data_IF_960791836475
#
_entry.id   IF_960791836475
#
_cell.length_a   1.000
_cell.length_b   1.000
_cell.length_c   1.000
_cell.angle_alpha   90.00
_cell.angle_beta   90.00
_cell.angle_gamma   90.00
#
_symmetry.space_group_name_H-M   'P 1'
#
loop_
_entity.id
_entity.type
_entity.pdbx_description
1 polymer ?
#
# COMPACT_ATOMS: atom_id res chain seq x y z
N UNK A 1 12.77 -9.13 10.17
CA UNK A 1 13.22 -9.79 8.86
C UNK A 1 14.82 -9.97 9.23
N UNK A 2 15.75 -8.68 9.51
CA UNK A 2 16.95 -9.14 9.67
C UNK A 2 17.46 -9.89 10.91
N UNK A 3 16.68 -9.94 11.90
CA UNK A 3 16.94 -10.94 13.35
C UNK A 3 16.53 -12.61 13.08
N UNK A 4 15.62 -12.57 11.67
CA UNK A 4 15.57 -14.19 11.29
C UNK A 4 16.67 -14.34 10.74
N UNK A 5 16.77 -13.56 9.61
CA UNK A 5 18.08 -13.50 8.75
C UNK A 5 19.70 -14.14 9.16
N UNK A 6 20.24 -12.90 10.71
CA UNK A 6 20.85 -13.38 11.14
C UNK A 6 20.99 -14.86 11.75
N UNK A 7 19.99 -15.03 12.17
CA UNK A 7 19.72 -16.95 12.91
C UNK A 7 20.02 -17.74 11.75
N UNK A 8 19.18 -17.41 10.54
CA UNK A 8 19.70 -18.27 9.43
C UNK A 8 21.19 -18.48 9.02
N UNK A 9 21.61 -17.32 9.00
CA UNK A 9 23.14 -17.43 9.07
C UNK A 9 23.79 -18.56 10.13
N UNK A 10 23.20 -18.18 10.79
CA UNK A 10 24.12 -18.65 12.54
C UNK A 10 23.85 -20.05 12.58
N UNK A 11 22.56 -20.80 11.46
CA UNK A 11 21.69 -22.00 11.80
C UNK A 11 22.52 -23.10 10.80
N UNK A 12 23.84 -22.85 9.80
CA UNK A 12 24.35 -23.64 9.59
C UNK A 12 24.15 -24.57 8.51
N UNK A 13 22.53 -24.22 7.67
CA UNK A 13 22.05 -25.22 7.05
C UNK A 13 22.38 -25.24 6.01
N UNK A 14 23.06 -26.45 5.02
CA UNK A 14 23.28 -26.45 3.69
C UNK A 14 22.42 -26.74 2.58
N UNK A 15 22.05 -26.52 1.67
CA UNK A 15 21.27 -27.72 0.50
C UNK A 15 19.67 -26.91 1.57
N UNK A 16 19.54 -26.27 1.62
CA UNK A 16 18.38 -25.35 1.64
C UNK A 16 18.29 -23.92 0.71
N UNK A 17 16.43 -24.22 0.36
CA UNK A 17 16.18 -23.13 -0.11
C UNK A 17 15.30 -21.56 0.55
N UNK A 18 16.15 -20.57 0.51
CA UNK A 18 15.89 -19.39 1.27
C UNK A 18 15.03 -18.40 0.34
N UNK A 19 13.34 -18.10 0.55
CA UNK A 19 12.81 -17.58 0.09
C UNK A 19 12.50 -16.23 0.63
N UNK A 20 13.03 -15.01 0.69
CA UNK A 20 12.86 -13.71 1.06
C UNK A 20 12.04 -12.53 0.34
N UNK A 21 11.04 -12.03 0.89
CA UNK A 21 10.17 -11.41 0.26
C UNK A 21 10.22 -9.86 0.71
N UNK A 22 10.88 -8.72 -0.42
CA UNK A 22 11.06 -7.65 0.05
C UNK A 22 12.12 -7.08 1.41
N UNK A 23 13.44 -7.88 1.10
CA UNK A 23 13.78 -8.12 2.91
C UNK A 23 14.51 -6.68 2.53
N UNK A 24 14.65 -5.67 1.82
CA UNK A 24 15.40 -4.20 1.26
C UNK A 24 14.46 -2.97 2.45
N UNK A 25 13.32 -3.29 2.15
CA UNK A 25 11.89 -2.49 2.96
C UNK A 25 12.44 -1.87 4.08
N UNK A 26 12.70 -0.50 3.43
CA UNK A 26 13.08 0.61 4.86
C UNK A 26 14.44 0.75 5.48
N UNK A 27 15.18 0.28 4.43
CA UNK A 27 16.40 -0.12 4.43
C UNK A 27 17.09 1.27 3.74
N UNK A 28 18.39 2.18 4.48
CA UNK A 28 18.98 2.58 3.71
C UNK A 28 20.13 1.86 2.62
N UNK A 29 20.29 2.29 1.38
CA UNK A 29 21.31 2.33 0.35
C UNK A 29 22.66 1.57 1.33
N UNK A 30 23.34 2.41 1.85
CA UNK A 30 24.45 1.76 2.98
C UNK A 30 23.71 0.23 3.31
N UNK A 31 22.52 0.40 3.56
CA UNK A 31 22.64 -1.02 4.31
C UNK A 31 22.13 -2.01 3.47
N UNK A 32 21.73 -1.60 2.34
CA UNK A 32 21.45 -2.63 1.50
C UNK A 32 22.91 -3.41 1.28
N UNK A 33 24.20 -2.71 1.13
CA UNK A 33 25.45 -3.35 0.62
C UNK A 33 25.57 -4.88 1.74
N UNK A 34 25.25 -4.70 2.58
CA UNK A 34 25.52 -5.39 4.26
C UNK A 34 24.26 -6.45 3.85
N UNK A 35 23.32 -6.12 3.62
CA UNK A 35 22.31 -7.53 2.92
C UNK A 35 22.61 -7.85 1.88
N UNK A 36 23.05 -7.36 0.80
CA UNK A 36 23.80 -7.84 0.11
C UNK A 36 25.01 -9.30 0.26
N UNK A 37 25.66 -8.73 0.88
CA UNK A 37 26.73 -9.49 1.41
C UNK A 37 26.18 -10.84 2.38
N UNK A 38 25.11 -10.46 2.78
CA UNK A 38 24.52 -12.26 4.33
C UNK A 38 23.92 -12.75 2.97
N UNK A 39 23.32 -12.29 2.06
CA UNK A 39 22.79 -12.72 0.73
C UNK A 39 23.70 -14.11 0.26
N UNK A 40 25.09 -13.17 0.06
CA UNK A 40 25.97 -14.19 -0.99
C UNK A 40 26.73 -14.53 -0.14
N UNK A 41 26.58 -14.35 1.23
CA UNK A 41 27.35 -15.55 2.18
C UNK A 41 26.55 -16.71 2.58
N UNK A 42 25.16 -16.77 1.95
CA UNK A 42 24.04 -18.02 2.61
C UNK A 42 24.35 -18.68 1.07
N UNK A 43 24.70 -17.82 0.22
CA UNK A 43 24.56 -18.78 -1.17
C UNK A 43 26.01 -19.78 -1.16
N UNK A 44 27.17 -18.95 -0.49
CA UNK A 44 28.41 -19.78 -0.58
C UNK A 44 28.67 -20.79 0.28
N UNK A 45 27.53 -20.57 1.33
CA UNK A 45 27.30 -22.37 1.94
C UNK A 45 26.59 -23.22 1.41
N UNK A 46 26.24 -22.84 0.19
CA UNK A 46 25.75 -24.23 -0.63
C UNK A 46 24.09 -24.10 -0.60
N UNK A 47 23.48 -22.93 -0.28
CA UNK A 47 22.32 -22.89 0.05
C UNK A 47 21.58 -21.91 -1.63
N UNK A 48 20.44 -22.11 -1.65
CA UNK A 48 19.45 -21.68 -2.86
C UNK A 48 18.60 -20.60 -2.53
N UNK A 49 18.98 -19.31 -2.80
CA UNK A 49 18.54 -17.72 -2.21
C UNK A 49 17.73 -16.89 -3.46
N UNK A 50 16.39 -17.15 -3.07
CA UNK A 50 15.43 -16.41 -3.79
C UNK A 50 14.75 -15.36 -3.52
N UNK A 51 14.99 -13.85 -3.82
CA UNK A 51 14.53 -12.78 -3.64
C UNK A 51 13.45 -12.10 -4.50
N UNK A 52 12.59 -11.41 -4.00
CA UNK A 52 11.30 -10.94 -4.16
C UNK A 52 12.02 -9.43 -3.73
N UNK A 53 12.69 -8.55 -5.26
CA UNK A 53 12.71 -7.33 -4.62
C UNK A 53 12.85 -6.18 -5.99
N UNK A 54 12.56 -5.17 -5.34
CA UNK A 54 12.79 -3.99 -6.60
C UNK A 54 13.83 -3.12 -6.02
N UNK A 55 15.20 -2.84 -5.34
CA UNK A 55 16.10 -2.21 -4.59
C UNK A 55 17.31 -2.62 -6.40
N UNK A 56 17.55 -1.44 -7.31
CA UNK A 56 18.28 -1.89 -8.39
C UNK A 56 19.57 -2.11 -7.96
N UNK A 57 20.04 -2.38 -6.62
CA UNK A 57 21.67 -2.86 -6.30
C UNK A 57 21.10 -3.88 -5.96
N UNK A 58 20.53 -4.92 -5.22
CA UNK A 58 20.09 -6.15 -5.34
C UNK A 58 19.81 -6.94 -6.39
N UNK A 59 19.13 -5.94 -7.42
CA UNK A 59 18.59 -6.97 -8.53
C UNK A 59 19.86 -7.40 -9.68
N UNK A 60 20.68 -6.08 -9.50
CA UNK A 60 22.01 -6.09 -10.12
C UNK A 60 23.31 -6.74 -9.47
N UNK A 61 23.07 -7.12 -8.02
CA UNK A 61 23.74 -8.42 -7.53
C UNK A 61 23.34 -10.05 -7.64
N UNK A 62 21.79 -10.04 -8.35
CA UNK A 62 21.61 -11.37 -8.85
C UNK A 62 22.08 -12.15 -9.65
N UNK A 63 22.25 -13.54 -9.70
CA UNK A 63 23.06 -14.39 -10.98
C UNK A 63 22.01 -14.52 -12.13
N UNK A 64 20.67 -14.30 -11.52
CA UNK A 64 20.02 -14.39 -12.09
C UNK A 64 18.57 -13.93 -12.23
N UNK A 65 17.48 -13.31 -13.02
CA UNK A 65 16.51 -12.56 -12.70
C UNK A 65 15.51 -13.26 -13.44
N UNK A 66 14.24 -13.07 -12.92
CA UNK A 66 12.21 -13.41 -13.14
C UNK A 66 12.36 -12.31 -13.40
N UNK A 67 11.19 -11.62 -14.51
CA UNK A 67 10.52 -10.60 -14.25
C UNK A 67 9.51 -10.69 -14.10
N UNK A 68 8.19 -10.29 -13.60
CA UNK A 68 6.78 -10.12 -13.75
C UNK A 68 6.32 -9.11 -14.16
N UNK A 69 5.83 -9.29 -15.12
CA UNK A 69 4.96 -7.98 -15.89
C UNK A 69 3.44 -8.39 -16.67
N UNK A 70 3.32 -7.92 -17.72
CA UNK A 70 3.94 -6.34 -17.73
C UNK A 70 3.80 -5.26 -17.17
N UNK A 71 2.13 -4.82 -16.47
CA UNK A 71 1.54 -4.23 -15.51
C UNK A 71 1.11 -5.05 -14.24
N UNK A 72 -0.01 -4.56 -13.52
CA UNK A 72 -0.56 -4.92 -12.14
C UNK A 72 -1.59 -5.62 -12.15
N UNK A 73 -1.92 -6.71 -11.58
CA UNK A 73 -3.26 -6.83 -11.13
C UNK A 73 -3.83 -8.42 -12.61
N UNK A 74 -4.76 -7.76 -13.34
CA UNK A 74 -4.91 -8.89 -14.54
C UNK A 74 -4.63 -8.38 -16.01
N UNK A 75 -3.26 -7.23 -15.63
CA UNK A 75 -3.18 -7.12 -17.06
C UNK A 75 -1.42 -7.66 -16.51
N UNK A 76 -1.18 -7.83 -15.54
CA UNK A 76 0.09 -8.63 -14.71
C UNK A 76 0.37 -10.02 -15.31
N UNK A 77 1.04 -11.13 -14.65
CA UNK A 77 1.57 -12.10 -14.06
C UNK A 77 1.58 -12.87 -15.27
N UNK A 78 2.62 -12.07 -16.11
CA UNK A 78 3.44 -12.74 -17.41
C UNK A 78 5.32 -12.90 -17.14
N UNK A 79 5.45 -13.47 -17.63
CA UNK A 79 6.83 -13.74 -17.32
C UNK A 79 7.55 -13.21 -18.46
N UNK A 80 8.07 -11.60 -18.21
CA UNK A 80 8.48 -10.65 -19.69
C UNK A 80 9.68 -10.73 -19.54
N UNK A 81 10.57 -11.14 -18.73
CA UNK A 81 12.16 -11.53 -18.42
C UNK A 81 12.45 -12.44 -18.18
N UNK A 82 13.09 -13.16 -18.36
CA UNK A 82 14.04 -14.93 -17.54
C UNK A 82 15.09 -14.85 -18.41
N UNK A 83 16.10 -14.58 -17.33
CA UNK A 83 17.45 -15.26 -17.47
C UNK A 83 18.89 -13.99 -17.01
N UNK A 84 20.06 -14.25 -17.20
CA UNK A 84 21.29 -14.10 -16.47
C UNK A 84 21.23 -12.22 -16.95
N UNK A 85 21.85 -12.16 -15.93
CA UNK A 85 22.40 -10.15 -15.94
C UNK A 85 23.10 -9.92 -17.16
N UNK A 86 23.89 -10.44 -17.89
CA UNK A 86 24.36 -11.11 -18.74
C UNK A 86 24.04 -10.38 -20.35
N UNK A 87 22.67 -11.44 -20.47
CA UNK A 87 21.89 -11.43 -21.23
C UNK A 87 20.72 -10.51 -21.34
N UNK A 88 20.78 -9.27 -20.82
CA UNK A 88 19.89 -8.73 -21.37
C UNK A 88 19.77 -7.73 -22.41
N UNK A 89 19.08 -7.64 -22.80
CA UNK A 89 18.88 -6.87 -24.13
C UNK A 89 17.73 -5.75 -24.41
N UNK A 90 18.16 -4.79 -25.26
CA UNK A 90 17.89 -3.41 -25.61
C UNK A 90 16.71 -3.46 -26.25
N UNK A 91 15.49 -2.80 -25.80
CA UNK A 91 13.94 -3.16 -26.63
C UNK A 91 13.24 -4.08 -26.22
N UNK A 92 13.59 -4.43 -24.57
CA UNK A 92 12.69 -5.55 -23.84
C UNK A 92 11.36 -4.50 -23.46
N UNK A 93 10.33 -5.91 -23.44
CA UNK A 93 8.97 -5.31 -22.53
C UNK A 93 8.91 -5.33 -21.28
N UNK A 94 9.67 -5.55 -20.44
CA UNK A 94 10.09 -5.73 -19.26
C UNK A 94 10.83 -4.21 -18.80
N UNK A 95 9.97 -3.21 -17.98
CA UNK A 95 10.36 -2.14 -17.57
C UNK A 95 11.53 -2.24 -16.68
N UNK A 96 11.79 -3.52 -16.03
CA UNK A 96 13.17 -3.72 -15.30
C UNK A 96 14.33 -3.63 -15.94
N UNK A 97 14.06 -4.21 -17.19
CA UNK A 97 14.91 -4.48 -17.75
C UNK A 97 15.82 -2.54 -18.46
N UNK A 98 14.78 -2.48 -19.02
CA UNK A 98 14.85 -1.07 -20.23
C UNK A 98 15.32 -0.12 -18.74
N UNK A 99 15.35 0.42 -17.55
CA UNK A 99 15.40 0.78 -16.61
C UNK A 99 17.33 0.18 -15.94
N UNK A 100 17.06 -0.91 -16.00
CA UNK A 100 18.82 -1.82 -15.76
C UNK A 100 19.69 -0.79 -17.11
N UNK A 101 18.82 -1.26 -17.71
CA UNK A 101 20.28 -0.76 -19.14
C UNK A 101 20.26 0.66 -19.72
N UNK A 102 19.15 1.45 -18.89
CA UNK A 102 19.25 3.53 -19.06
C UNK A 102 18.36 3.20 -20.29
N UNK A 103 17.80 2.60 -21.05
CA UNK A 103 16.28 2.85 -22.01
C UNK A 103 15.30 3.90 -20.98
N UNK A 104 15.31 3.45 -19.78
CA UNK A 104 14.45 4.63 -19.48
C UNK A 104 15.09 4.84 -18.12
N UNK A 105 14.92 6.27 -17.36
CA UNK A 105 15.44 6.95 -16.87
C UNK A 105 13.92 7.35 -15.90
N UNK A 106 14.40 7.83 -14.13
CA UNK A 106 13.72 9.29 -13.94
C UNK A 106 14.28 10.33 -14.15
N UNK A 107 14.12 11.26 -15.08
CA UNK A 107 14.86 12.46 -15.34
C UNK A 107 14.77 13.62 -14.34
N UNK A 108 16.12 13.40 -13.75
CA UNK A 108 16.33 14.47 -12.48
C UNK A 108 16.11 16.05 -13.19
N UNK A 109 15.48 16.64 -12.46
CA UNK A 109 14.86 18.14 -12.80
C UNK A 109 16.23 19.23 -13.05
N UNK A 110 16.54 19.90 -14.10
CA UNK A 110 16.98 20.78 -13.85
C UNK A 110 17.65 22.02 -13.32
N UNK A 111 16.01 22.25 -12.89
CA UNK A 111 15.93 23.93 -11.68
C UNK A 111 14.78 23.04 -11.00
N UNK A 112 15.52 23.22 -9.75
CA UNK A 112 14.62 23.51 -8.44
C UNK A 112 13.47 24.16 -8.14
N UNK A 113 12.31 24.17 -7.11
CA UNK A 113 11.26 25.22 -7.20
C UNK A 113 12.03 26.08 -6.19
N UNK A 114 12.06 27.56 -6.07
CA UNK A 114 12.45 28.67 -5.23
C UNK A 114 11.49 28.34 -4.07
N UNK A 115 11.96 28.63 -2.85
CA UNK A 115 11.29 28.43 -1.61
C UNK A 115 11.44 29.75 -0.93
N UNK A 116 10.86 30.35 -0.47
CA UNK A 116 11.18 31.59 0.85
C UNK A 116 10.40 31.29 2.22
N UNK A 117 9.00 30.41 1.83
CA UNK A 117 8.30 30.33 3.30
C UNK A 117 9.01 28.80 3.90
N UNK A 118 9.44 28.89 5.23
CA UNK A 118 9.59 27.34 5.83
C UNK A 118 8.62 27.91 7.08
N UNK A 119 8.60 26.62 7.56
CA UNK A 119 8.31 26.10 8.98
C UNK A 119 9.82 25.79 9.49
N UNK A 120 10.25 26.61 10.94
CA UNK A 120 11.17 26.28 11.69
C UNK A 120 10.66 25.10 12.85
N UNK A 121 11.39 24.26 12.98
CA UNK A 121 11.82 23.68 14.20
C UNK A 121 13.02 23.57 14.71
N UNK A 122 12.70 24.13 16.18
CA UNK A 122 14.24 24.15 17.21
C UNK A 122 14.38 23.09 18.26
N UNK A 123 15.72 22.53 18.40
CA UNK A 123 15.71 22.18 19.76
C UNK A 123 15.17 20.72 19.96
N UNK A 124 14.38 20.23 18.96
CA UNK A 124 14.26 18.84 18.82
C UNK A 124 15.29 17.68 19.49
N UNK A 125 14.69 16.94 20.73
CA UNK A 125 14.90 16.19 21.49
C UNK A 125 14.80 15.06 21.59
N UNK A 126 13.51 14.03 21.09
CA UNK A 126 13.25 13.22 21.37
C UNK A 126 14.05 12.12 20.83
N UNK A 127 13.88 10.88 21.76
CA UNK A 127 14.98 10.19 21.58
C UNK A 127 16.09 9.99 21.65
N UNK A 128 16.91 9.92 19.87
CA UNK A 128 17.96 10.48 19.52
C UNK A 128 18.74 11.29 19.14
N UNK A 129 17.57 12.34 18.94
CA UNK A 129 17.62 13.81 18.38
C UNK A 129 18.63 14.53 19.43
N UNK A 130 19.36 15.04 18.75
CA UNK A 130 20.62 16.21 19.64
C UNK A 130 20.56 17.49 19.58
N UNK A 131 18.90 18.09 19.79
CA UNK A 131 18.48 19.37 19.96
C UNK A 131 18.58 19.78 18.62
N UNK A 132 18.24 19.68 17.37
CA UNK A 132 18.34 20.22 15.64
C UNK A 132 17.45 20.41 15.97
N UNK A 133 17.84 21.97 15.09
CA UNK A 133 16.96 23.11 14.33
C UNK A 133 16.87 22.71 12.97
N UNK A 134 15.88 22.70 12.43
CA UNK A 134 15.17 22.20 11.16
C UNK A 134 14.49 23.12 10.27
N UNK A 135 14.62 23.33 9.16
CA UNK A 135 13.57 23.97 8.59
C UNK A 135 13.11 23.35 7.43
N UNK A 136 11.68 23.20 7.51
CA UNK A 136 10.95 22.92 6.51
C UNK A 136 10.27 23.35 5.34
N UNK A 137 10.79 23.85 3.83
CA UNK A 137 9.97 24.91 3.08
C UNK A 137 8.71 24.86 2.54
N UNK A 138 8.04 25.12 2.50
CA UNK A 138 6.68 25.32 2.28
C UNK A 138 6.73 25.68 0.35
N UNK A 139 5.89 24.74 0.22
CA UNK A 139 5.45 24.88 -1.63
C UNK A 139 6.48 24.17 -2.30
N UNK A 140 7.52 22.79 -2.27
CA UNK A 140 8.23 22.16 -2.17
C UNK A 140 8.48 20.80 -2.03
N UNK A 141 8.78 20.17 -2.64
CA UNK A 141 8.86 18.64 -2.04
C UNK A 141 10.18 18.57 -0.74
N UNK A 142 10.12 18.21 -0.20
CA UNK A 142 11.07 18.06 1.14
C UNK A 142 11.27 16.39 1.62
N UNK A 143 12.50 16.06 1.15
CA UNK A 143 13.12 14.62 1.57
C UNK A 143 13.73 15.15 2.77
N UNK A 144 13.31 13.67 3.51
CA UNK A 144 14.47 13.50 5.23
C UNK A 144 14.26 12.26 5.36
N UNK A 145 16.22 11.99 4.70
CA UNK A 145 16.87 10.79 4.59
C UNK A 145 17.42 10.72 6.00
N UNK A 146 18.32 9.38 5.61
CA UNK A 146 19.75 9.02 6.79
C UNK A 146 19.60 7.39 6.69
N UNK A 147 20.29 7.08 7.67
CA UNK A 147 20.13 5.64 7.86
C UNK A 147 18.95 5.11 8.79
N UNK A 148 19.28 3.58 9.15
CA UNK A 148 17.87 3.12 9.50
C UNK A 148 18.08 3.13 10.99
N UNK A 149 17.08 4.07 11.77
CA UNK A 149 17.09 4.67 13.73
C UNK A 149 18.15 5.53 13.55
N UNK A 150 18.27 6.58 12.17
CA UNK A 150 18.99 8.01 12.62
C UNK A 150 17.96 8.90 13.48
N UNK A 151 16.41 9.12 13.56
CA UNK A 151 15.39 9.81 14.03
C UNK A 151 14.75 10.46 13.27
N UNK A 152 14.89 9.57 11.72
CA UNK A 152 13.77 10.24 10.96
C UNK A 152 12.01 10.52 11.29
N UNK A 153 11.43 9.54 11.46
CA UNK A 153 10.19 8.95 12.20
C UNK A 153 9.76 10.05 13.89
N UNK A 154 11.09 10.02 14.25
CA UNK A 154 11.25 10.62 15.55
C UNK A 154 11.05 12.34 15.23
N UNK A 155 11.46 12.82 14.14
CA UNK A 155 11.58 14.09 13.80
C UNK A 155 10.57 14.66 13.23
N UNK A 156 10.00 13.80 12.25
CA UNK A 156 9.05 13.84 11.05
C UNK A 156 7.53 13.96 12.09
N UNK A 157 7.13 12.21 12.37
CA UNK A 157 6.13 12.16 12.33
C UNK A 157 5.77 12.34 14.21
N UNK A 158 6.64 11.81 15.13
CA UNK A 158 6.31 12.29 17.03
C UNK A 158 6.73 13.69 17.14
N UNK A 159 7.39 14.86 16.55
CA UNK A 159 7.38 16.19 17.06
C UNK A 159 6.96 16.94 15.93
N UNK A 160 7.33 17.38 14.61
CA UNK A 160 6.85 17.70 13.36
C UNK A 160 5.34 17.87 13.05
N UNK A 161 4.91 16.68 13.05
CA UNK A 161 3.56 16.57 12.65
C UNK A 161 2.60 16.80 13.93
N UNK A 162 2.89 16.15 14.99
CA UNK A 162 2.04 16.80 16.35
C UNK A 162 2.35 18.08 16.74
N UNK A 163 3.57 18.61 16.68
CA UNK A 163 3.70 19.95 16.79
C UNK A 163 2.58 20.60 15.87
N UNK A 164 2.54 20.86 14.37
CA UNK A 164 1.74 21.32 14.21
C UNK A 164 0.26 21.60 13.61
N UNK A 165 -0.30 20.09 14.12
CA UNK A 165 -1.46 19.35 14.26
C UNK A 165 -2.02 20.56 15.79
N UNK A 166 -1.14 20.70 16.73
CA UNK A 166 -1.61 21.58 17.84
C UNK A 166 -1.77 22.91 17.24
N UNK A 167 -0.90 23.57 16.72
CA UNK A 167 -0.87 24.71 16.09
C UNK A 167 -2.20 25.46 15.26
N UNK A 168 -2.51 24.15 14.64
CA UNK A 168 -3.32 24.20 13.80
C UNK A 168 -4.92 24.09 14.66
N UNK A 169 -4.66 23.85 16.08
CA UNK A 169 -6.04 23.53 17.34
C UNK A 169 -6.86 22.04 16.85
N UNK A 170 -5.99 21.40 16.12
CA UNK A 170 -6.60 20.08 16.06
C UNK A 170 -5.91 18.95 17.68
N UNK A 171 -7.06 17.95 17.33
CA UNK A 171 -6.76 16.92 18.79
C UNK A 171 -5.71 16.38 17.69
N UNK A 172 -4.37 16.35 19.09
CA UNK A 172 -3.35 15.29 18.70
C UNK A 172 -2.63 14.92 20.03
N UNK A 173 -1.83 13.71 19.60
CA UNK A 173 -1.44 13.42 21.16
C UNK A 173 -0.15 14.69 21.06
N UNK A 174 0.34 14.40 22.47
CA UNK A 174 2.08 15.14 22.60
C UNK A 174 2.58 14.83 22.18
N UNK A 175 3.55 16.11 20.90
CA UNK A 175 4.17 16.33 20.42
C UNK A 175 5.58 15.54 21.94
N UNK A 176 6.52 14.70 20.54
CA UNK A 176 8.13 14.74 21.34
C UNK A 176 8.60 15.92 22.24
N UNK A 177 9.89 15.98 22.52
CA UNK A 177 10.53 17.05 23.49
C UNK A 177 11.21 18.10 21.94
N UNK A 178 10.90 19.31 21.94
CA UNK A 178 11.55 19.94 21.48
C UNK A 178 11.71 21.45 21.78
N UNK A 179 11.79 22.54 21.53
CA UNK A 179 12.04 24.17 21.91
C UNK A 179 11.10 24.93 21.42
N UNK A 180 11.07 25.02 20.23
CA UNK A 180 9.76 26.03 19.68
C UNK A 180 9.51 25.50 17.79
N UNK A 181 8.32 25.66 17.77
CA UNK A 181 8.18 25.57 16.58
C UNK A 181 7.70 27.49 16.22
N UNK A 182 7.86 27.39 14.53
CA UNK A 182 7.53 29.07 14.22
C UNK A 182 7.90 28.80 12.77
N UNK A 183 8.06 30.19 11.87
CA UNK A 183 7.86 30.42 10.74
C UNK A 183 6.31 30.94 9.92
N UNK A 184 6.44 30.48 9.08
CA UNK A 184 5.25 30.79 8.07
C UNK A 184 4.10 29.69 8.78
N UNK A 185 3.58 29.19 9.76
CA UNK A 185 2.52 29.07 10.05
C UNK A 185 1.04 28.98 9.66
N UNK A 186 1.43 30.72 9.72
CA UNK A 186 -0.41 31.03 9.12
C UNK A 186 -1.03 30.50 7.44
N UNK A 187 0.52 30.47 6.74
CA UNK A 187 0.46 29.59 5.03
C UNK A 187 -0.54 28.25 5.42
N UNK A 188 -0.08 27.27 6.35
CA UNK A 188 -1.23 26.32 6.58
C UNK A 188 -2.09 26.09 6.62
N UNK A 189 -3.16 25.44 6.22
CA UNK A 189 -4.77 25.20 6.36
C UNK A 189 -4.80 23.64 7.17
N UNK A 190 -3.90 22.94 6.67
CA UNK A 190 -4.51 21.59 7.10
C UNK A 190 -2.84 21.17 7.27
N UNK A 191 -2.69 19.78 7.93
CA UNK A 191 -1.72 18.96 8.32
C UNK A 191 -2.21 17.19 7.54
N UNK A 192 -1.72 16.57 7.08
CA UNK A 192 -2.40 15.37 6.57
C UNK A 192 -0.46 14.62 6.93
N UNK A 193 -1.14 13.53 7.97
CA UNK A 193 0.33 12.15 7.44
C UNK A 193 -0.41 10.93 7.03
N UNK A 194 0.13 10.54 5.72
CA UNK A 194 0.39 9.35 5.34
C UNK A 194 1.10 8.18 5.63
N UNK A 195 0.50 7.17 6.38
CA UNK A 195 1.68 6.66 6.54
C UNK A 195 1.89 5.07 5.97
N UNK A 196 2.57 3.85 6.14
CA UNK A 196 2.38 2.80 5.15
C UNK A 196 1.17 1.69 6.11
N UNK A 197 0.89 2.18 7.02
CA UNK A 197 -0.45 1.52 7.45
C UNK A 197 -2.01 1.28 6.69
N UNK A 198 -2.33 0.02 6.71
CA UNK A 198 -2.91 -0.69 5.68
C UNK A 198 -4.59 0.42 6.14
N UNK A 199 -5.51 0.84 4.51
CA UNK A 199 -6.55 1.45 5.00
C UNK A 199 -7.39 0.87 6.34
N UNK A 200 -7.06 0.16 6.60
CA UNK A 200 -7.92 -0.30 8.03
C UNK A 200 -7.95 -2.02 8.48
N UNK A 201 -8.05 -2.26 9.54
CA UNK A 201 -7.38 -3.37 10.33
C UNK A 201 -7.99 -4.46 9.73
N UNK A 202 -9.70 -4.57 9.39
CA UNK A 202 -10.24 -5.73 8.99
C UNK A 202 -10.33 -6.12 7.36
N UNK A 203 -10.16 -7.47 7.07
CA UNK A 203 -10.73 -7.99 6.23
C UNK A 203 -11.95 -7.59 5.07
N UNK A 204 -12.68 -6.30 5.99
CA UNK A 204 -13.70 -5.80 5.43
C UNK A 204 -13.28 -4.33 4.94
N UNK A 205 -12.26 -4.20 5.33
CA UNK A 205 -11.40 -2.58 4.47
C UNK A 205 -11.18 -2.66 3.25
N UNK A 206 -11.74 -1.78 2.21
CA UNK A 206 -11.69 -1.35 1.00
C UNK A 206 -11.72 -0.37 0.51
N UNK A 207 -11.04 0.08 -0.95
CA UNK A 207 -11.29 1.25 -1.62
C UNK A 207 -12.45 1.70 -1.42
N UNK A 208 -13.52 1.13 -2.08
CA UNK A 208 -14.45 1.55 -2.36
C UNK A 208 -15.33 2.58 -1.04
N UNK A 209 -15.34 1.52 -0.14
CA UNK A 209 -15.76 2.18 1.43
C UNK A 209 -15.10 3.32 1.79
N UNK A 210 -13.65 3.60 1.68
CA UNK A 210 -12.57 4.33 2.35
C UNK A 210 -13.61 5.59 1.35
N UNK A 211 -13.42 5.47 0.24
CA UNK A 211 -14.01 6.93 -0.66
C UNK A 211 -14.81 7.28 -0.65
N UNK A 212 -15.74 6.27 0.36
CA UNK A 212 -18.15 6.42 0.56
C UNK A 212 -18.39 6.65 -0.86
N UNK A 213 -17.82 5.70 -1.57
CA UNK A 213 -18.76 5.40 -2.86
C UNK A 213 -19.63 4.37 -2.65
N UNK A 214 -19.15 3.35 -2.14
CA UNK A 214 -20.14 2.33 -1.45
C UNK A 214 -21.33 2.83 -0.75
N UNK A 215 -21.41 4.01 -0.55
CA UNK A 215 -23.06 4.29 0.58
C UNK A 215 -23.67 4.98 -0.85
N UNK A 216 -23.35 5.57 -1.97
CA UNK A 216 -23.85 5.91 -2.93
C UNK A 216 -24.31 4.64 -4.23
N UNK A 217 -23.77 3.60 -3.93
CA UNK A 217 -23.57 2.15 -4.65
C UNK A 217 -24.88 1.33 -3.57
N UNK A 218 -24.85 1.10 -2.53
CA UNK A 218 -25.78 0.76 -1.79
C UNK A 218 -27.36 1.48 -1.66
N UNK A 219 -27.53 2.80 -1.63
CA UNK A 219 -28.60 3.46 -2.39
C UNK A 219 -29.10 3.26 -3.64
N UNK A 220 -28.71 3.09 -4.54
CA UNK A 220 -28.65 3.03 -5.48
C UNK A 220 -29.34 1.33 -6.03
N UNK A 221 -28.69 0.56 -5.51
CA UNK A 221 -29.11 -0.59 -5.16
C UNK A 221 -30.69 -0.69 -4.42
N UNK A 222 -30.77 -0.01 -3.62
CA UNK A 222 -32.11 0.24 -2.66
C UNK A 222 -33.26 0.92 -3.30
N UNK A 223 -33.05 1.93 -4.34
CA UNK A 223 -34.04 2.35 -5.05
C UNK A 223 -34.76 1.37 -6.35
N UNK A 224 -33.96 -0.01 -6.65
CA UNK A 224 -34.13 -0.84 -7.44
C UNK A 224 -36.09 -1.56 -7.22
N UNK A 225 -36.46 -1.53 -8.50
CA UNK A 225 -38.08 -2.16 -8.06
C UNK A 225 -37.99 -3.22 -7.05
N UNK A 226 -36.91 -4.21 -7.54
CA UNK A 226 -37.18 -5.50 -6.65
C UNK A 226 -36.96 -4.99 -5.08
N UNK A 227 -35.84 -4.66 -5.06
CA UNK A 227 -35.55 -3.82 -3.33
C UNK A 227 -36.56 -2.90 -2.86
N UNK A 228 -37.36 -2.57 -3.65
CA UNK A 228 -38.27 -1.61 -2.91
C UNK A 228 -39.34 -2.13 -2.74
N UNK A 229 -40.04 -3.67 -3.82
CA UNK A 229 -41.37 -4.40 -3.28
C UNK A 229 -40.61 -5.43 -2.12
N UNK A 230 -39.45 -5.77 -1.90
CA UNK A 230 -38.89 -6.55 -0.65
C UNK A 230 -38.48 -6.07 0.39
N UNK A 231 -38.75 -4.28 0.44
CA UNK A 231 -38.14 -3.32 1.07
C UNK A 231 -36.78 -3.44 1.98
N UNK A 232 -35.84 -3.49 1.26
CA UNK A 232 -34.80 -3.71 1.29
C UNK A 232 -33.84 -1.94 1.28
N UNK A 233 -33.48 -1.88 2.13
CA UNK A 233 -32.76 -0.79 2.89
C UNK A 233 -31.55 -0.50 2.07
N UNK A 234 -30.67 0.53 2.06
CA UNK A 234 -29.30 0.70 1.96
C UNK A 234 -28.69 -0.04 2.62
N UNK A 235 -29.18 -0.55 3.69
CA UNK A 235 -28.29 -1.36 4.83
C UNK A 235 -27.74 -3.05 4.57
N UNK A 236 -28.84 -2.90 3.33
CA UNK A 236 -29.38 -4.69 3.38
C UNK A 236 -28.34 -4.99 2.26
N UNK A 237 -27.51 -3.42 1.77
CA UNK A 237 -26.74 -3.93 0.82
C UNK A 237 -25.60 -3.76 0.95
N UNK A 238 -25.28 -4.01 2.66
CA UNK A 238 -23.83 -4.17 3.24
C UNK A 238 -23.11 -5.15 3.32
N UNK A 239 -22.07 -5.78 3.24
CA UNK A 239 -21.09 -6.97 3.64
C UNK A 239 -20.71 -6.09 5.26
N UNK A 240 -20.74 -5.34 5.60
CA UNK A 240 -20.77 -5.22 6.91
C UNK A 240 -22.31 -5.09 7.91
N UNK A 241 -23.07 -4.96 7.72
CA UNK A 241 -24.32 -4.99 8.19
C UNK A 241 -25.35 -6.35 8.00
N UNK A 242 -25.98 -6.58 8.99
CA UNK A 242 -27.02 -7.63 9.51
C UNK A 242 -27.99 -7.49 7.92
N UNK A 243 -28.73 -8.29 7.53
CA UNK A 243 -29.69 -8.40 6.66
C UNK A 243 -29.54 -9.13 4.96
N UNK A 244 -28.65 -8.44 4.44
CA UNK A 244 -28.25 -8.75 3.04
C UNK A 244 -27.00 -9.78 2.53
N UNK A 245 -26.48 -9.73 4.02
CA UNK A 245 -25.20 -10.22 3.97
C UNK A 245 -24.99 -11.68 4.16
N UNK A 246 -24.24 -12.72 3.80
CA UNK A 246 -23.84 -14.26 4.19
C UNK A 246 -23.61 -14.14 5.38
N UNK A 247 -24.70 -14.64 6.67
CA UNK A 247 -24.51 -15.25 7.68
C UNK A 247 -23.46 -15.95 8.25
N UNK A 248 -22.88 -16.61 7.61
CA UNK A 248 -21.83 -17.69 7.94
C UNK A 248 -20.94 -17.05 7.89
N UNK A 249 -20.11 -16.36 6.73
CA UNK A 249 -19.22 -15.66 6.34
C UNK A 249 -19.14 -14.16 7.10
N UNK A 250 -20.37 -14.13 7.52
CA UNK A 250 -20.61 -12.60 7.94
C UNK A 250 -20.24 -11.49 6.91
N UNK A 251 -20.43 -11.77 5.74
CA UNK A 251 -19.77 -10.83 4.60
C UNK A 251 -18.37 -10.55 4.20
N UNK A 252 -17.74 -11.66 4.82
CA UNK A 252 -16.12 -11.33 4.09
C UNK A 252 -15.42 -12.47 3.20
N UNK A 253 -16.76 -13.50 2.51
CA UNK A 253 -16.77 -14.58 1.42
C UNK A 253 -15.59 -15.39 1.68
N UNK A 254 -15.06 -15.34 2.82
CA UNK A 254 -14.04 -16.23 2.85
C UNK A 254 -14.59 -16.73 4.75
N UNK A 255 -13.75 -17.94 5.27
CA UNK A 255 -13.70 -18.36 6.47
C UNK A 255 -12.39 -18.64 7.33
N UNK A 256 -11.64 -17.86 7.81
CA UNK A 256 -10.10 -18.37 8.30
C UNK A 256 -10.60 -19.23 9.33
N UNK A 257 -9.48 -20.44 9.06
CA UNK A 257 -9.13 -21.04 10.18
C UNK A 257 -7.77 -20.95 10.96
N UNK A 258 -7.59 -20.92 12.08
CA UNK A 258 -6.96 -20.07 13.02
C UNK A 258 -5.62 -21.29 13.11
N UNK A 259 -4.62 -21.75 12.92
CA UNK A 259 -3.57 -22.36 13.28
C UNK A 259 -3.00 -21.96 14.21
N UNK A 260 -2.52 -22.95 15.25
CA UNK A 260 -1.81 -22.56 16.24
C UNK A 260 -0.27 -22.54 15.87
N UNK A 261 -0.20 -23.08 14.92
CA UNK A 261 1.78 -23.56 14.61
C UNK A 261 1.65 -23.14 13.08
N UNK A 262 1.12 -22.71 12.49
CA UNK A 262 1.23 -22.95 10.97
C UNK A 262 0.43 -21.38 10.49
N UNK A 263 0.40 -21.07 9.47
CA UNK A 263 0.07 -19.97 8.72
C UNK A 263 -1.50 -19.76 8.79
N UNK A 264 -2.42 -18.79 9.27
CA UNK A 264 -3.65 -19.68 9.36
C UNK A 264 -4.45 -19.86 7.73
N UNK A 265 -5.11 -20.44 7.64
CA UNK A 265 -6.11 -21.16 6.37
C UNK A 265 -7.23 -20.77 6.29
N UNK A 266 -7.20 -19.68 4.90
CA UNK A 266 -8.08 -19.23 4.48
C UNK A 266 -9.23 -20.08 3.45
N UNK A 267 -10.08 -20.40 3.70
CA UNK A 267 -11.00 -20.92 2.67
C UNK A 267 -12.49 -20.22 2.38
N UNK A 268 -13.04 -20.54 1.13
CA UNK A 268 -14.05 -20.09 0.21
C UNK A 268 -15.10 -20.37 0.94
N UNK A 269 -16.20 -19.53 1.60
CA UNK A 269 -17.44 -20.02 2.11
C UNK A 269 -17.95 -20.54 1.85
N UNK A 270 -18.44 -21.51 1.93
CA UNK A 270 -19.29 -22.69 1.27
C UNK A 270 -20.99 -22.22 1.23
N UNK A 271 -21.35 -21.45 1.71
CA UNK A 271 -22.45 -20.80 1.69
C UNK A 271 -22.80 -20.06 0.65
N UNK A 272 -21.89 -18.98 0.42
CA UNK A 272 -22.14 -18.01 -0.58
C UNK A 272 -21.25 -18.27 -1.72
N UNK A 273 -20.63 -18.38 -1.99
CA UNK A 273 -19.40 -19.47 -2.63
C UNK A 273 -18.65 -18.02 -2.95
N UNK A 274 -17.96 -17.55 -2.34
CA UNK A 274 -16.75 -16.13 -1.61
C UNK A 274 -18.11 -14.83 -2.50
N UNK A 275 -19.19 -14.55 -2.43
CA UNK A 275 -19.89 -13.72 -3.25
C UNK A 275 -20.81 -12.65 -2.35
N UNK A 276 -20.66 -12.93 -0.68
CA UNK A 276 -20.37 -11.73 0.46
C UNK A 276 -22.11 -12.00 0.92
N UNK A 277 -22.72 -12.16 0.11
CA UNK A 277 -24.34 -11.73 -0.01
C UNK A 277 -25.07 -12.89 0.24
N UNK A 278 -26.59 -12.87 0.46
CA UNK A 278 -27.43 -14.00 0.52
C UNK A 278 -28.05 -13.88 -1.38
N UNK A 279 -28.31 -15.25 -1.82
CA UNK A 279 -29.24 -15.35 -2.72
C UNK A 279 -30.16 -14.31 -3.50
N UNK A 280 -30.91 -13.81 -2.57
CA UNK A 280 -32.13 -12.81 -2.37
C UNK A 280 -31.70 -11.75 -2.56
N UNK A 281 -30.71 -11.05 -1.99
CA UNK A 281 -29.99 -9.98 -1.96
C UNK A 281 -29.08 -10.01 -3.89
N UNK A 282 -28.62 -10.55 -4.01
CA UNK A 282 -27.68 -10.76 -5.57
C UNK A 282 -29.06 -11.17 -6.74
N UNK A 283 -30.00 -10.93 -6.52
CA UNK A 283 -31.36 -11.40 -7.37
C UNK A 283 -31.68 -9.64 -7.12
N UNK A 284 -31.37 -8.75 -6.93
CA UNK A 284 -31.43 -7.01 -6.93
C UNK A 284 -30.41 -6.36 -7.76
N UNK A 285 -30.62 -6.29 -8.97
CA UNK A 285 -29.54 -5.98 -10.07
C UNK A 285 -30.05 -4.35 -11.01
N UNK A 286 -29.03 -3.53 -11.19
CA UNK A 286 -28.67 -2.66 -11.42
C UNK A 286 -28.08 -3.10 -13.12
N UNK A 287 -29.30 -2.30 -13.91
CA UNK A 287 -28.43 -2.92 -15.33
C UNK A 287 -27.74 -4.12 -15.85
N UNK A 288 -28.39 -5.51 -15.25
CA UNK A 288 -28.32 -6.85 -15.29
C UNK A 288 -26.61 -6.95 -14.36
N UNK A 289 -26.63 -6.23 -13.11
CA UNK A 289 -25.19 -6.23 -12.32
C UNK A 289 -26.08 -6.27 -11.32
N UNK A 290 -25.36 -7.37 -10.06
CA UNK A 290 -26.01 -7.21 -8.79
C UNK A 290 -24.80 -6.90 -7.78
N UNK A 291 -25.15 -6.29 -6.74
CA UNK A 291 -23.90 -5.86 -5.95
C UNK A 291 -22.92 -6.47 -6.21
N UNK A 292 -22.44 -7.97 -6.07
CA UNK A 292 -21.54 -8.37 -6.00
C UNK A 292 -20.67 -8.43 -7.32
N UNK A 293 -21.38 -7.97 -8.55
CA UNK A 293 -20.43 -8.05 -9.90
C UNK A 293 -20.06 -6.67 -10.01
N UNK A 294 -20.72 -5.63 -9.02
CA UNK A 294 -19.67 -4.40 -9.00
C UNK A 294 -18.45 -4.63 -8.15
N UNK A 295 -18.89 -5.04 -7.05
CA UNK A 295 -18.06 -5.14 -6.48
C UNK A 295 -16.50 -6.10 -6.73
N UNK A 296 -16.84 -6.58 -7.88
CA UNK A 296 -15.58 -7.27 -8.67
C UNK A 296 -15.64 -6.71 -9.90
N UNK A 297 -15.95 -5.48 -10.02
CA UNK A 297 -15.38 -4.42 -10.94
C UNK A 297 -13.72 -4.07 -10.90
N UNK A 298 -12.67 -3.60 -11.67
CA UNK A 298 -11.78 -2.85 -11.09
C UNK A 298 -12.32 -1.55 -11.35
N UNK A 299 -11.25 -0.62 -10.91
CA UNK A 299 -12.59 0.80 -10.66
C UNK A 299 -12.49 1.37 -11.97
N UNK A 300 -11.58 1.08 -13.03
CA UNK A 300 -11.74 1.58 -14.29
C UNK A 300 -13.45 1.24 -15.11
N UNK A 301 -13.49 -0.14 -14.79
CA UNK A 301 -14.62 -1.06 -15.07
C UNK A 301 -15.89 -0.22 -14.69
N UNK A 302 -15.66 -0.48 -13.16
CA UNK A 302 -16.96 0.42 -12.54
C UNK A 302 -17.29 2.25 -12.90
N UNK A 303 -15.92 2.93 -13.15
CA UNK A 303 -16.38 4.04 -13.79
C UNK A 303 -16.88 4.18 -15.13
N UNK A 304 -16.58 3.23 -16.10
CA UNK A 304 -17.08 3.18 -17.15
C UNK A 304 -18.89 2.86 -16.81
N UNK A 305 -18.64 1.67 -16.74
CA UNK A 305 -19.92 1.60 -16.32
C UNK A 305 -21.15 2.10 -15.31
N UNK A 306 -20.69 2.80 -14.68
CA UNK A 306 -21.68 4.06 -13.83
C UNK A 306 -21.63 5.46 -14.65
N UNK A 307 -20.54 5.81 -15.54
CA UNK A 307 -20.54 6.90 -16.42
C UNK A 307 -21.88 6.36 -17.62
N UNK A 308 -21.95 5.38 -18.46
CA UNK A 308 -22.87 4.91 -19.10
C UNK A 308 -24.26 5.12 -18.58
N UNK A 309 -24.33 4.57 -17.50
CA UNK A 309 -25.83 5.02 -16.82
C UNK A 309 -26.05 5.76 -16.21
N UNK A 310 -24.97 7.16 -16.22
CA UNK A 310 -25.39 8.39 -15.65
C UNK A 310 -25.05 8.28 -14.22
N UNK A 311 -24.88 7.68 -13.48
CA UNK A 311 -24.25 7.93 -11.78
C UNK A 311 -23.28 9.03 -11.86
N UNK A 312 -23.29 9.87 -11.81
CA UNK A 312 -21.82 11.22 -11.95
C UNK A 312 -21.68 11.34 -10.51
N UNK A 313 -22.20 10.52 -9.70
CA UNK A 313 -21.76 11.07 -7.91
C UNK A 313 -21.16 10.18 -7.49
N UNK A 314 -21.24 8.69 -8.44
CA UNK A 314 -20.57 7.48 -7.84
C UNK A 314 -19.15 7.66 -8.56
N UNK A 315 -18.99 7.86 -10.15
CA UNK A 315 -18.11 8.52 -10.73
C UNK A 315 -17.08 9.34 -10.12
N UNK A 316 -17.70 10.43 -9.73
CA UNK A 316 -16.81 11.54 -9.35
C UNK A 316 -16.15 11.05 -7.90
N UNK A 317 -16.70 10.28 -7.08
CA UNK A 317 -15.82 9.64 -5.89
C UNK A 317 -15.00 8.48 -6.41
N UNK A 318 -15.07 7.83 -7.26
CA UNK A 318 -14.11 6.33 -7.89
C UNK A 318 -13.34 7.22 -8.38
N UNK A 319 -13.32 8.30 -9.62
CA UNK A 319 -11.94 9.35 -10.21
C UNK A 319 -10.58 9.38 -9.16
N UNK A 320 -10.55 9.54 -8.33
CA UNK A 320 -8.95 9.72 -6.97
C UNK A 320 -8.75 8.63 -7.29
N UNK A 321 -9.21 7.27 -7.63
CA UNK A 321 -8.52 6.00 -7.40
C UNK A 321 -7.97 5.56 -9.19
N UNK A 322 -8.28 6.32 -10.00
CA UNK A 322 -8.09 6.12 -11.47
C UNK A 322 -6.90 6.38 -11.67
#
# INVERSE_FOLDING_TARGET
QRINLATSLGSSLVGSLYILDEPSIGLHSRDTDRLINVLRQLQQLGNTVVVVEHDEEIIRAADYIIDIGPNAGRLGGEVVYQGDMKDLKKGSNSYTVRYLLGEEEIPVPQHRRPWNNYIELKGARENNLKGVDVRFPLNVMTVVTGVSGSGKSTLVRDIFFRALKRELDECSDRPGEFSSIGGSLRDLRNVEFVDQNPIGKSSRSNPVTYIKAYDEIRKLWSEQPLAKQMGYTAGFFSFNSEGGRCEECKGEGTITVEMQFMADLVLECESCHGKRFKSDTLEVKFHDKNIFDVLEMTVNQAIEFFNEHGQKKIVKKLLPLQ
#
